data_IF_762866068705
#
_entry.id   IF_762866068705
#
_cell.length_a   1.000
_cell.length_b   1.000
_cell.length_c   1.000
_cell.angle_alpha   90.00
_cell.angle_beta   90.00
_cell.angle_gamma   90.00
#
_symmetry.space_group_name_H-M   'P 1'
#
loop_
_entity.id
_entity.type
_entity.pdbx_description
1 polymer ?
#
# COMPACT_ATOMS: atom_id res chain seq x y z
N UNK A 1 -7.70 -13.98 18.67
CA UNK A 1 -6.82 -14.28 17.43
C UNK A 1 -6.84 -13.45 16.23
N UNK A 2 -8.20 -12.79 15.70
CA UNK A 2 -8.27 -12.08 14.56
C UNK A 2 -7.62 -10.64 14.73
N UNK A 3 -7.89 -9.82 16.12
CA UNK A 3 -7.47 -8.42 16.54
C UNK A 3 -6.12 -8.44 16.94
N UNK A 4 -5.00 -10.04 17.08
CA UNK A 4 -3.43 -10.02 16.65
C UNK A 4 -3.23 -9.92 15.67
N UNK A 5 -3.63 -10.91 14.67
CA UNK A 5 -3.77 -10.92 13.32
C UNK A 5 -3.56 -9.32 12.73
N UNK A 6 -4.50 -8.59 12.36
CA UNK A 6 -4.70 -7.24 12.43
C UNK A 6 -3.76 -6.09 12.91
N UNK A 7 -2.99 -6.10 14.23
CA UNK A 7 -2.30 -5.59 14.71
C UNK A 7 -0.72 -5.90 14.58
N UNK A 8 -0.24 -7.26 13.91
CA UNK A 8 0.81 -7.27 13.83
C UNK A 8 1.23 -7.00 12.15
N UNK A 9 -0.29 -6.83 10.96
CA UNK A 9 -0.19 -6.80 10.03
C UNK A 9 0.08 -5.24 9.76
N UNK A 10 -0.84 -4.62 10.31
CA UNK A 10 -0.42 -3.07 10.42
C UNK A 10 0.71 -2.82 11.31
N UNK A 11 0.97 -3.29 12.38
CA UNK A 11 2.58 -2.76 12.78
C UNK A 11 3.92 -3.27 11.91
N UNK A 12 3.80 -4.28 10.78
CA UNK A 12 4.36 -4.68 9.84
C UNK A 12 4.15 -3.39 9.06
N UNK A 13 3.33 -3.18 8.31
CA UNK A 13 3.07 -1.88 7.43
C UNK A 13 3.97 -0.84 7.93
N UNK A 14 3.27 -0.54 9.59
CA UNK A 14 4.01 1.02 9.51
C UNK A 14 5.82 1.29 9.89
N UNK A 15 6.15 -0.34 10.05
CA UNK A 15 7.90 -0.49 10.07
C UNK A 15 8.32 -0.47 9.06
N UNK A 16 7.70 -0.63 7.63
CA UNK A 16 8.31 -0.73 6.29
C UNK A 16 7.96 0.60 6.14
N UNK A 17 7.02 1.54 6.08
CA UNK A 17 6.96 2.84 6.23
C UNK A 17 8.11 3.41 6.56
N UNK A 18 8.24 3.50 8.27
CA UNK A 18 9.33 4.25 8.75
C UNK A 18 10.79 3.67 7.55
N UNK A 19 10.94 2.45 7.64
CA UNK A 19 11.96 1.84 6.28
C UNK A 19 12.18 2.68 5.54
N UNK A 20 10.82 3.30 4.09
CA UNK A 20 11.09 3.70 3.17
C UNK A 20 11.44 5.43 3.63
N UNK A 21 11.30 5.82 4.50
CA UNK A 21 11.08 7.20 5.24
C UNK A 21 13.09 7.38 5.90
N UNK A 22 14.06 5.98 6.20
CA UNK A 22 15.04 5.65 6.26
C UNK A 22 15.76 5.87 5.29
N UNK A 23 15.22 4.69 4.15
CA UNK A 23 16.44 4.86 2.59
C UNK A 23 16.08 6.21 2.01
N UNK A 24 15.02 7.11 1.88
CA UNK A 24 14.79 8.77 1.60
C UNK A 24 15.83 9.33 2.09
N UNK A 25 16.13 9.05 3.49
CA UNK A 25 16.81 10.19 4.32
C UNK A 25 18.64 9.51 4.00
N UNK A 26 18.68 8.52 4.08
CA UNK A 26 20.19 7.74 4.26
C UNK A 26 20.79 6.97 3.13
N UNK A 27 20.10 7.13 1.76
CA UNK A 27 20.65 6.66 0.81
C UNK A 27 20.08 7.23 -0.18
N UNK A 28 18.82 8.58 -0.46
CA UNK A 28 18.46 8.91 -1.26
C UNK A 28 17.81 8.39 -2.30
N UNK A 29 16.88 7.04 -1.94
CA UNK A 29 15.72 6.19 -2.71
C UNK A 29 14.37 7.17 -2.42
N UNK A 30 13.57 7.21 -3.51
CA UNK A 30 12.41 8.30 -3.31
C UNK A 30 11.81 7.35 -2.49
N UNK A 31 10.24 7.70 -1.71
CA UNK A 31 9.79 7.14 -1.40
C UNK A 31 8.40 6.04 -2.81
N UNK A 32 7.80 5.12 -2.19
CA UNK A 32 6.67 4.89 -3.14
C UNK A 32 6.01 6.36 -3.07
N UNK A 33 5.35 5.92 -4.22
CA UNK A 33 4.24 7.30 -4.85
C UNK A 33 2.76 6.31 -4.38
N UNK A 34 2.11 6.34 -3.76
CA UNK A 34 0.87 5.96 -3.18
C UNK A 34 -0.25 6.54 -4.19
N UNK A 35 0.32 7.23 -4.82
CA UNK A 35 -1.15 8.56 -5.24
C UNK A 35 -1.06 7.51 -6.67
N UNK A 36 0.04 6.56 -7.36
CA UNK A 36 0.19 5.90 -8.55
C UNK A 36 -0.37 4.26 -7.86
N UNK A 37 -0.69 3.97 -6.55
CA UNK A 37 -1.15 2.76 -6.01
C UNK A 37 -2.56 3.30 -5.82
N UNK A 38 -3.36 4.38 -5.90
CA UNK A 38 -4.51 4.93 -5.80
C UNK A 38 -5.03 4.87 -6.77
N UNK A 39 -4.51 5.66 -7.84
CA UNK A 39 -5.23 5.35 -9.26
C UNK A 39 -5.50 3.90 -9.82
N UNK A 40 -4.23 3.44 -9.50
CA UNK A 40 -4.52 1.86 -9.83
C UNK A 40 -6.16 0.97 -9.38
N UNK A 41 -5.96 1.13 -7.85
CA UNK A 41 -7.14 0.73 -7.18
C UNK A 41 -8.35 1.42 -8.15
N UNK A 42 -8.36 2.05 -8.48
CA UNK A 42 -9.49 2.90 -9.30
C UNK A 42 -9.72 2.72 -10.35
N UNK A 43 -8.72 2.17 -11.24
CA UNK A 43 -8.93 1.76 -12.68
C UNK A 43 -9.02 0.39 -12.81
N UNK A 44 -8.01 -0.49 -11.26
CA UNK A 44 -9.03 -1.96 -11.70
C UNK A 44 -10.42 -2.31 -10.53
N UNK A 45 -10.85 -1.01 -10.50
CA UNK A 45 -12.42 -0.95 -10.31
C UNK A 45 -13.20 -0.89 -11.29
N UNK A 46 -12.42 -0.06 -12.16
CA UNK A 46 -12.86 0.00 -13.57
C UNK A 46 -13.01 -1.10 -14.49
N UNK A 47 -12.09 -2.14 -13.96
CA UNK A 47 -12.08 -3.56 -14.84
C UNK A 47 -10.52 -3.16 -15.91
N UNK A 48 -9.51 -2.23 -15.57
CA UNK A 48 -8.20 -2.53 -16.05
C UNK A 48 -7.49 -2.61 -15.07
N UNK A 49 -7.05 -3.21 -14.65
CA UNK A 49 -5.85 -4.26 -13.60
C UNK A 49 -4.16 -3.80 -14.32
N UNK A 50 -4.02 -3.99 -15.56
CA UNK A 50 -3.09 -4.09 -15.98
C UNK A 50 -2.52 -2.67 -17.05
N UNK A 51 -1.72 -1.98 -16.56
CA UNK A 51 -1.26 -0.53 -17.64
C UNK A 51 0.20 -0.89 -17.84
N UNK A 52 0.83 0.06 -19.22
CA UNK A 52 1.98 -0.38 -19.71
C UNK A 52 2.74 0.97 -18.38
N UNK A 53 2.34 1.91 -18.42
CA UNK A 53 2.59 2.60 -17.50
C UNK A 53 1.54 3.41 -16.34
N UNK A 54 1.62 3.17 -15.44
CA UNK A 54 0.61 3.46 -13.96
C UNK A 54 0.53 5.12 -14.29
N UNK A 55 2.23 5.85 -14.94
CA UNK A 55 2.87 7.09 -14.70
C UNK A 55 1.14 8.56 -15.86
N UNK A 56 1.11 6.97 -16.55
CA UNK A 56 0.20 7.89 -17.79
C UNK A 56 -1.14 7.89 -17.82
N UNK A 57 -1.54 7.33 -16.67
CA UNK A 57 -3.19 7.74 -16.62
C UNK A 57 -3.19 8.80 -15.63
N UNK A 58 -4.25 9.44 -15.94
CA UNK A 58 -4.56 10.87 -15.45
C UNK A 58 -4.98 10.60 -13.96
N UNK A 59 -4.47 11.72 -13.36
CA UNK A 59 -4.58 11.94 -12.01
C UNK A 59 -5.44 11.99 -11.18
N UNK A 60 -6.34 11.34 -9.99
CA UNK A 60 -7.28 11.60 -9.73
C UNK A 60 -7.46 12.42 -8.29
N UNK A 61 -8.52 13.00 -8.35
CA UNK A 61 -8.69 13.65 -6.79
C UNK A 61 -8.11 12.84 -5.53
N UNK A 62 -7.42 12.81 -4.95
CA UNK A 62 -7.89 12.28 -3.70
C UNK A 62 -6.71 10.53 -3.88
N UNK A 63 -6.22 10.11 -4.66
CA UNK A 63 -5.76 8.98 -5.16
C UNK A 63 -4.64 8.61 -4.25
N UNK A 64 -4.02 9.41 -3.71
CA UNK A 64 -2.72 8.94 -2.92
C UNK A 64 -3.67 8.35 -1.65
N UNK A 65 -4.64 9.12 -0.53
CA UNK A 65 -5.37 8.84 0.55
C UNK A 65 -5.62 7.26 0.31
N UNK A 66 -6.44 7.15 -1.17
CA UNK A 66 -6.99 5.52 -1.46
C UNK A 66 -5.91 4.87 -1.40
N UNK A 67 -5.07 4.92 -2.16
CA UNK A 67 -3.39 3.81 -2.05
C UNK A 67 -2.68 3.74 -0.96
N UNK A 68 -2.86 4.76 0.11
CA UNK A 68 -2.43 4.67 1.83
C UNK A 68 -3.52 3.56 2.13
N UNK A 69 -4.72 3.41 2.14
CA UNK A 69 -5.94 3.13 2.52
C UNK A 69 -5.92 1.43 1.91
N UNK A 70 -5.15 1.71 0.74
CA UNK A 70 -5.30 -0.06 -0.06
C UNK A 70 -4.10 -0.75 0.64
N UNK A 71 -2.61 0.20 0.76
CA UNK A 71 -1.62 -0.40 1.27
C UNK A 71 -1.96 -0.90 3.22
N UNK A 72 -2.82 -0.22 3.87
CA UNK A 72 -2.71 -0.43 5.43
C UNK A 72 -3.95 -1.82 5.15
N UNK A 73 -4.81 -1.64 4.14
CA UNK A 73 -5.88 -2.49 3.93
C UNK A 73 -5.07 -4.16 3.66
N UNK A 74 -4.16 -4.60 3.13
CA UNK A 74 -3.05 -5.24 2.56
C UNK A 74 -2.62 -6.12 3.52
N UNK A 75 -1.74 -4.71 4.13
CA UNK A 75 -1.06 -5.02 5.49
C UNK A 75 -2.04 -6.01 6.49
N UNK A 76 -2.83 -5.66 7.29
CA UNK A 76 -3.84 -5.74 7.61
C UNK A 76 -4.13 -7.52 6.95
N UNK A 77 -4.94 -7.45 5.81
CA UNK A 77 -5.36 -8.83 5.38
C UNK A 77 -3.86 -9.86 5.42
N UNK A 78 -2.73 -9.61 5.28
CA UNK A 78 -1.58 -10.14 6.01
C UNK A 78 -1.26 -10.44 7.05
N UNK A 79 -1.21 -9.75 7.83
CA UNK A 79 -1.55 -10.44 9.39
C UNK A 79 -2.53 -11.58 9.54
N UNK A 80 -3.97 -10.66 9.50
CA UNK A 80 -4.88 -12.29 9.63
C UNK A 80 -4.31 -13.54 8.75
N UNK A 81 -4.03 -13.70 7.46
CA UNK A 81 -3.67 -14.81 6.89
C UNK A 81 -2.94 -15.46 7.40
N UNK A 82 -1.88 -14.95 7.58
CA UNK A 82 -0.46 -15.76 8.92
C UNK A 82 -0.87 -16.01 9.78
N UNK A 83 -2.04 -15.07 10.49
CA UNK A 83 -2.27 -15.89 12.19
C UNK A 83 -3.55 -16.87 11.48
N UNK A 84 -4.02 -17.06 10.69
CA UNK A 84 -4.93 -18.47 9.99
C UNK A 84 -3.89 -19.58 9.24
N UNK A 85 -2.80 -19.37 8.81
CA UNK A 85 -1.92 -20.75 8.71
C UNK A 85 -1.00 -20.72 9.96
N UNK A 86 -0.47 -20.32 10.53
CA UNK A 86 0.21 -20.56 11.95
C UNK A 86 -0.27 -21.37 12.83
#
# INVERSE_FOLDING_TARGET
>A
MLGIGVLMGIAGTVLMDVWALVLERLAGVPRPNWGAVGRWVVEASRGRVFHDSIGDVDELPGEARIGWAFHYLVGAIYGLVFIAIV
#
